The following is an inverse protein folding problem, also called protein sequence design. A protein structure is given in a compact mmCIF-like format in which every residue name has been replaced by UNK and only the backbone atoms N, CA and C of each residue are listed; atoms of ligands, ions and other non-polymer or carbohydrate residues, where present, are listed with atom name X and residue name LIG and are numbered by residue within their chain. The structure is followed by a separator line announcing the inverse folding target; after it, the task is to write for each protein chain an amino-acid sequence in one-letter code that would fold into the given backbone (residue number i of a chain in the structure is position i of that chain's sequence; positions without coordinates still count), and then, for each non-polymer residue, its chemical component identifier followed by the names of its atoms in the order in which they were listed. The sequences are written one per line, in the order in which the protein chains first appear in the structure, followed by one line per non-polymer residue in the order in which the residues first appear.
data_IF_174885486475
#
_entry.id   IF_174885486475
#
_cell.length_a   1.000
_cell.length_b   1.000
_cell.length_c   1.000
_cell.angle_alpha   90.00
_cell.angle_beta   90.00
_cell.angle_gamma   90.00
#
_symmetry.space_group_name_H-M   'P 1'
#
loop_
_entity.id
_entity.type
_entity.pdbx_description
1 polymer ?
#
# COMPACT_ATOMS: atom_id res chain seq x y z
N UNK A 1 14.59 -16.36 3.48
CA UNK A 1 14.19 -14.69 3.18
C UNK A 1 12.65 -15.12 4.30
N UNK A 2 12.27 -14.10 5.34
CA UNK A 2 10.84 -14.43 6.16
C UNK A 2 9.74 -13.27 5.75
N UNK A 3 8.53 -13.47 5.75
CA UNK A 3 7.60 -12.69 5.33
C UNK A 3 6.64 -12.07 6.36
N UNK A 4 6.71 -11.15 6.30
CA UNK A 4 5.35 -10.89 7.60
C UNK A 4 3.93 -9.90 6.93
N UNK A 5 2.55 -10.45 7.34
CA UNK A 5 1.60 -9.95 6.50
C UNK A 5 0.36 -10.03 7.17
N UNK A 6 -0.59 -9.50 7.79
CA UNK A 6 -1.93 -9.42 8.68
C UNK A 6 -3.45 -10.21 7.50
N UNK A 7 -2.61 -10.10 6.38
CA UNK A 7 -3.99 -10.72 5.31
C UNK A 7 -3.98 -12.14 5.46
N UNK A 8 -4.85 -12.75 6.09
CA UNK A 8 -5.17 -13.97 5.87
C UNK A 8 -5.59 -14.93 4.19
N UNK A 9 -6.05 -14.39 3.81
CA UNK A 9 -6.50 -15.24 2.15
C UNK A 9 -4.94 -15.19 1.30
N UNK A 10 -4.57 -14.01 0.98
CA UNK A 10 -3.15 -13.59 0.54
C UNK A 10 -2.26 -14.84 1.00
N UNK A 11 -1.91 -14.52 2.08
CA UNK A 11 -0.93 -15.14 2.69
C UNK A 11 -1.20 -16.56 2.85
N UNK A 12 -2.03 -17.58 3.07
CA UNK A 12 -2.68 -18.76 2.60
C UNK A 12 -2.05 -19.27 1.21
N UNK A 13 -2.67 -18.22 0.45
CA UNK A 13 -1.96 -18.50 -1.52
C UNK A 13 -0.69 -18.52 -1.23
N UNK A 14 -0.01 -17.33 -0.74
CA UNK A 14 1.33 -17.40 -0.93
C UNK A 14 2.06 -18.37 0.08
N UNK A 15 1.76 -19.09 1.24
CA UNK A 15 2.32 -20.12 1.36
C UNK A 15 1.97 -21.38 0.97
N UNK A 16 1.23 -21.62 0.48
CA UNK A 16 0.86 -22.59 -0.28
C UNK A 16 1.98 -22.69 -2.05
N UNK A 17 2.47 -21.53 -2.35
CA UNK A 17 3.08 -21.17 -3.51
C UNK A 17 4.88 -21.38 -3.28
N UNK A 18 5.55 -21.00 -1.94
CA UNK A 18 6.43 -21.00 -1.50
C UNK A 18 6.56 -21.88 -0.50
N UNK A 19 5.75 -22.89 0.37
CA UNK A 19 6.39 -23.42 0.75
C UNK A 19 7.18 -23.53 2.06
N UNK A 20 8.01 -24.48 2.44
CA UNK A 20 8.76 -24.08 3.62
C UNK A 20 10.24 -23.75 3.03
N UNK A 21 10.37 -23.03 1.89
CA UNK A 21 11.16 -22.08 1.85
C UNK A 21 11.46 -20.94 2.63
N UNK A 22 10.68 -20.37 3.09
CA UNK A 22 10.19 -18.90 3.97
C UNK A 22 9.06 -19.14 5.18
N UNK A 23 9.61 -18.35 6.32
CA UNK A 23 8.46 -18.51 7.26
C UNK A 23 7.90 -17.06 6.68
N UNK A 24 6.17 -17.41 6.67
CA UNK A 24 5.11 -16.42 6.56
C UNK A 24 4.59 -16.42 7.95
N UNK A 25 4.81 -15.20 8.39
CA UNK A 25 4.15 -14.84 10.04
C UNK A 25 3.16 -14.22 9.92
N UNK A 26 2.10 -14.51 9.35
CA UNK A 26 0.35 -14.13 9.59
C UNK A 26 -0.28 -13.11 10.73
N UNK A 27 0.28 -12.23 10.80
CA UNK A 27 0.74 -10.73 11.91
C UNK A 27 0.70 -9.64 11.26
N UNK A 28 0.45 -8.76 12.14
CA UNK A 28 0.98 -7.09 12.12
C UNK A 28 2.33 -7.38 12.31
N UNK A 29 3.46 -6.71 11.62
CA UNK A 29 4.83 -6.47 11.67
C UNK A 29 5.03 -5.80 12.96
N UNK A 30 4.49 -4.96 13.31
CA UNK A 30 4.60 -4.18 14.92
C UNK A 30 4.36 -5.35 15.90
N UNK A 31 4.15 -6.13 15.75
CA UNK A 31 3.23 -7.19 16.57
C UNK A 31 4.21 -8.55 16.45
N UNK A 32 5.20 -8.53 15.70
CA UNK A 32 6.51 -9.20 15.26
C UNK A 32 7.07 -9.92 16.26
N UNK A 33 6.76 -11.09 16.77
CA UNK A 33 8.11 -11.22 18.03
C UNK A 33 8.88 -12.52 17.35
N UNK A 34 10.36 -12.02 17.45
CA UNK A 34 10.60 -13.20 16.80
C UNK A 34 12.62 -13.08 17.24
N UNK A 35 13.82 -13.93 17.90
CA UNK A 35 14.94 -14.01 17.91
C UNK A 35 15.52 -13.75 16.90
N UNK A 36 15.04 -13.79 15.24
CA UNK A 36 16.00 -13.73 14.46
C UNK A 36 16.15 -12.47 13.84
N UNK A 37 17.44 -12.08 12.90
CA UNK A 37 17.97 -10.89 12.64
C UNK A 37 18.22 -10.81 10.81
N UNK A 38 17.74 -9.70 10.64
CA UNK A 38 17.99 -10.14 8.96
C UNK A 38 19.39 -8.68 8.75
N UNK A 39 19.94 -8.90 7.34
CA UNK A 39 20.69 -8.09 6.99
C UNK A 39 19.81 -7.08 6.24
N UNK A 40 18.67 -7.39 5.85
CA UNK A 40 17.78 -6.37 5.00
C UNK A 40 16.08 -6.70 5.47
N UNK A 41 15.91 -5.14 5.78
CA UNK A 41 14.48 -5.16 5.93
C UNK A 41 13.44 -4.34 4.96
N UNK A 42 12.82 -5.11 4.31
CA UNK A 42 12.30 -4.66 3.02
C UNK A 42 10.55 -4.37 2.82
N UNK A 43 10.40 -2.85 3.07
CA UNK A 43 8.77 -2.66 2.61
C UNK A 43 8.95 -1.97 1.43
N UNK A 44 7.89 -2.98 0.93
CA UNK A 44 7.55 -2.93 -1.05
C UNK A 44 5.87 -2.60 -0.86
N UNK A 45 5.70 -1.42 -0.75
CA UNK A 45 4.34 -0.54 -0.63
C UNK A 45 3.95 -0.65 0.28
N UNK A 46 4.18 -1.72 1.72
CA UNK A 46 3.81 -1.94 2.94
C UNK A 46 4.09 -0.85 4.20
N UNK A 47 5.08 -0.31 3.76
CA UNK A 47 5.58 0.96 4.50
C UNK A 47 4.24 2.26 5.09
N UNK A 48 3.73 2.53 4.07
CA UNK A 48 2.32 3.07 4.56
C UNK A 48 1.20 2.91 5.44
N UNK A 49 1.50 1.44 5.92
CA UNK A 49 -0.04 1.01 6.59
C UNK A 49 0.74 0.70 7.70
N UNK A 50 1.53 0.72 7.88
CA UNK A 50 2.72 0.65 9.70
C UNK A 50 3.11 1.53 9.86
N UNK A 51 2.16 2.34 11.56
CA UNK A 51 2.61 3.50 12.07
C UNK A 51 4.42 3.71 11.87
N UNK A 52 4.88 5.14 11.83
CA UNK A 52 6.41 5.05 11.38
C UNK A 52 6.89 4.42 11.88
N UNK A 53 7.06 5.61 13.67
CA UNK A 53 8.09 4.83 14.43
C UNK A 53 7.91 4.02 14.79
N UNK A 54 6.81 2.64 14.56
CA UNK A 54 6.48 1.47 15.06
C UNK A 54 7.29 0.59 13.72
N UNK A 55 7.68 0.82 12.56
CA UNK A 55 8.27 0.62 11.38
C UNK A 55 10.10 0.23 11.50
N UNK A 56 9.94 1.86 11.98
CA UNK A 56 11.37 2.33 12.04
C UNK A 56 11.99 1.56 12.90
N UNK A 57 11.61 1.95 14.33
CA UNK A 57 11.93 1.26 15.26
C UNK A 57 11.79 -0.89 15.47
N UNK A 58 11.00 -1.03 14.79
CA UNK A 58 11.06 -2.61 14.52
C UNK A 58 11.65 -2.83 13.94
N UNK A 59 11.88 -2.45 12.94
CA UNK A 59 12.88 -2.58 11.69
C UNK A 59 13.87 -2.64 12.47
N UNK A 60 14.90 -1.59 13.17
CA UNK A 60 15.90 -1.47 14.15
C UNK A 60 16.35 -2.74 15.20
N UNK A 61 15.83 -3.11 15.61
CA UNK A 61 15.51 -4.43 16.17
C UNK A 61 15.92 -5.41 15.80
N UNK A 62 15.55 -5.60 14.70
CA UNK A 62 15.35 -6.63 14.25
C UNK A 62 16.37 -6.95 13.21
N UNK A 63 17.16 -5.89 12.65
CA UNK A 63 18.45 -5.70 12.01
C UNK A 63 19.77 -6.22 12.64
N UNK A 64 20.86 -6.96 11.63
CA UNK A 64 22.23 -7.26 11.78
C UNK A 64 22.82 -5.59 12.21
N UNK A 65 23.81 -5.76 12.99
CA UNK A 65 24.85 -4.41 12.87
C UNK A 65 25.47 -4.15 11.20
N UNK A 66 25.47 -3.03 10.33
CA UNK A 66 25.21 -2.70 9.64
C UNK A 66 24.47 -3.23 8.63
N UNK A 67 23.20 -3.98 8.94
CA UNK A 67 22.05 -4.07 8.47
C UNK A 67 21.39 -2.80 7.74
N UNK A 68 20.32 -3.36 6.70
CA UNK A 68 19.82 -1.97 5.53
C UNK A 68 18.19 -1.83 5.87
N UNK A 69 17.64 -0.75 5.56
CA UNK A 69 15.89 -1.18 5.48
C UNK A 69 16.07 -0.49 3.70
N UNK A 70 15.34 -1.24 3.26
CA UNK A 70 14.46 -0.86 1.69
C UNK A 70 13.55 -0.32 1.78
N UNK A 71 12.60 0.80 1.38
CA UNK A 71 11.40 1.29 1.54
C UNK A 71 11.36 2.11 0.13
N UNK A 72 10.35 1.15 -0.52
CA UNK A 72 9.98 1.42 -1.77
C UNK A 72 8.29 2.12 -1.92
N UNK A 73 8.01 3.15 -1.34
CA UNK A 73 6.44 3.52 -1.09
C UNK A 73 6.42 5.09 -1.22
N UNK A 74 4.96 4.89 -1.10
CA UNK A 74 4.18 6.91 -1.55
C UNK A 74 4.20 7.41 -0.19
N UNK A 75 4.49 8.87 -0.57
CA UNK A 75 3.85 9.55 0.90
C UNK A 75 2.82 10.65 0.09
N UNK A 76 2.00 11.47 0.79
CA UNK A 76 1.50 12.24 0.66
C UNK A 76 1.88 13.32 0.35
N UNK A 77 1.82 14.26 -0.33
CA UNK A 77 1.93 15.98 -0.79
C UNK A 77 1.56 16.83 0.20
N UNK A 78 2.06 17.90 0.72
CA UNK A 78 1.30 18.77 1.52
C UNK A 78 0.39 20.05 0.40
N UNK A 79 0.14 19.50 -1.05
CA UNK A 79 -1.31 19.76 -2.07
C UNK A 79 -1.91 19.95 -1.25
N UNK A 80 -3.07 21.16 -1.34
CA UNK A 80 -4.32 20.89 -1.00
C UNK A 80 -5.07 20.22 -1.96
N UNK A 81 -6.28 19.81 -1.37
CA UNK A 81 -7.14 18.78 -1.85
C UNK A 81 -7.24 17.38 -1.34
N UNK A 82 -7.50 16.55 -2.02
CA UNK A 82 -7.48 15.05 -1.62
C UNK A 82 -7.26 13.92 -2.63
N UNK A 83 -6.20 13.37 -2.10
CA UNK A 83 -6.43 12.06 -3.36
C UNK A 83 -7.45 11.32 -3.55
N UNK A 84 -7.58 11.03 -4.45
CA UNK A 84 -8.52 9.55 -4.87
C UNK A 84 -7.60 8.15 -4.52
N UNK A 85 -6.68 8.33 -4.36
CA UNK A 85 -5.53 7.32 -3.92
C UNK A 85 -5.35 7.63 -2.51
N UNK A 86 -6.40 6.58 -1.85
CA UNK A 86 -5.82 6.35 -0.30
C UNK A 86 -4.60 5.92 0.45
N UNK A 87 -4.19 6.03 1.49
CA UNK A 87 -2.98 5.67 1.98
C UNK A 87 -1.73 6.79 1.76
N UNK A 88 -0.83 6.25 2.37
CA UNK A 88 0.89 7.01 2.24
C UNK A 88 0.63 8.27 3.88
N UNK A 89 1.88 7.97 4.57
CA UNK A 89 2.36 9.02 5.46
C UNK A 89 2.20 10.41 4.58
N UNK A 90 2.49 11.09 5.63
CA UNK A 90 2.54 12.64 5.15
C UNK A 90 3.76 12.62 5.29
N UNK A 91 3.81 13.43 3.86
CA UNK A 91 5.74 13.75 3.51
C UNK A 91 5.99 14.28 4.94
N UNK A 92 6.07 15.47 4.82
CA UNK A 92 6.69 16.09 6.43
C UNK A 92 6.51 15.29 7.57
N UNK A 93 5.37 14.20 8.11
CA UNK A 93 5.77 13.67 9.15
C UNK A 93 6.92 12.54 8.52
N UNK A 94 7.32 11.83 7.44
CA UNK A 94 8.15 10.74 7.35
C UNK A 94 9.54 11.52 7.74
N UNK A 95 9.64 13.17 6.96
CA UNK A 95 10.72 13.95 7.13
C UNK A 95 11.23 13.84 8.76
N UNK A 96 9.71 14.57 9.59
CA UNK A 96 10.75 14.44 10.76
C UNK A 96 10.50 12.97 11.84
N UNK A 97 9.65 12.08 11.51
CA UNK A 97 9.87 10.66 12.20
C UNK A 97 11.28 10.57 11.71
N UNK A 98 11.57 10.11 10.64
CA UNK A 98 12.90 10.13 10.04
C UNK A 98 14.39 10.99 11.02
N UNK A 99 13.80 11.80 11.10
CA UNK A 99 15.25 12.86 11.73
C UNK A 99 15.24 12.29 13.26
N UNK A 100 14.07 11.59 13.95
CA UNK A 100 14.10 10.99 15.33
C UNK A 100 15.01 9.85 15.14
N UNK A 101 15.63 8.92 14.28
CA UNK A 101 16.30 7.83 14.69
C UNK A 101 17.84 8.12 13.87
N UNK A 102 18.66 8.56 15.11
CA UNK A 102 19.75 9.05 14.42
C UNK A 102 21.12 7.55 14.07
N UNK A 103 20.46 6.29 14.13
CA UNK A 103 20.59 5.35 14.41
C UNK A 103 20.78 4.57 12.31
N UNK A 104 19.88 5.94 11.53
CA UNK A 104 19.73 5.33 10.51
C UNK A 104 20.71 6.69 9.32
N UNK A 105 21.40 6.37 8.37
CA UNK A 105 21.91 6.91 7.70
C UNK A 105 20.96 6.83 6.21
N UNK A 106 20.99 8.06 5.55
CA UNK A 106 20.05 7.34 4.20
C UNK A 106 21.03 7.40 3.08
N UNK A 107 21.38 6.24 2.66
CA UNK A 107 22.67 5.54 1.84
C UNK A 107 21.64 5.88 0.11
N UNK A 108 20.37 5.66 0.35
CA UNK A 108 19.84 6.07 -1.20
C UNK A 108 18.38 6.90 -0.68
N UNK A 109 18.83 8.10 -1.72
CA UNK A 109 17.04 8.49 -1.71
C UNK A 109 16.84 8.56 -2.95
N UNK A 110 15.84 8.24 -3.55
CA UNK A 110 15.41 8.64 -4.91
C UNK A 110 13.68 9.12 -4.78
N UNK A 111 13.45 9.49 -6.02
CA UNK A 111 12.21 9.88 -6.22
C UNK A 111 12.03 9.29 -7.67
N UNK A 112 10.75 8.19 -7.42
CA UNK A 112 10.88 7.50 -8.47
C UNK A 112 9.30 7.39 -8.99
N UNK A 113 8.59 8.75 -8.40
CA UNK A 113 6.99 9.16 -9.08
C UNK A 113 6.82 9.43 -10.53
N UNK A 114 7.84 9.57 -11.23
CA UNK A 114 7.27 9.79 -12.53
C UNK A 114 7.75 8.28 -13.16
N UNK A 115 8.71 7.37 -12.77
CA UNK A 115 8.21 6.01 -13.17
C UNK A 115 7.18 5.65 -12.90
N UNK A 116 6.64 5.69 -11.66
CA UNK A 116 6.20 4.75 -10.65
C UNK A 116 4.42 5.12 -11.43
N UNK A 117 4.24 6.28 -12.09
CA UNK A 117 2.71 7.13 -11.88
C UNK A 117 2.22 6.34 -13.26
N UNK A 118 2.67 5.83 -14.64
CA UNK A 118 2.32 5.04 -15.57
C UNK A 118 1.48 3.53 -15.29
N UNK A 119 2.06 2.98 -14.30
CA UNK A 119 1.12 2.00 -13.24
C UNK A 119 -0.18 1.96 -12.20
N UNK A 120 -0.15 3.46 -12.02
CA UNK A 120 -1.75 3.82 -11.95
C UNK A 120 -2.53 4.29 -13.16
N UNK A 121 -2.13 4.18 -14.18
CA UNK A 121 -2.92 4.27 -15.83
C UNK A 121 -3.33 2.92 -16.28
N UNK A 122 -2.34 1.73 -15.87
CA UNK A 122 -2.67 0.69 -15.95
C UNK A 122 -4.22 0.10 -14.92
N UNK A 123 -3.98 0.72 -13.83
CA UNK A 123 -5.27 0.55 -13.25
C UNK A 123 -6.28 0.81 -13.97
N UNK A 124 -6.39 2.16 -14.18
CA UNK A 124 -7.58 2.97 -14.94
C UNK A 124 -7.85 2.24 -15.68
N UNK A 125 -6.84 1.88 -16.90
CA UNK A 125 -7.06 0.97 -17.61
C UNK A 125 -8.32 -0.05 -17.93
N UNK A 126 -7.64 -0.66 -16.68
CA UNK A 126 -8.55 -2.16 -16.00
C UNK A 126 -9.76 -1.75 -15.51
N UNK A 127 -10.07 -1.27 -14.75
CA UNK A 127 -10.93 -0.45 -14.39
C UNK A 127 -12.19 -0.19 -15.40
N UNK A 128 -11.59 0.73 -16.92
CA UNK A 128 -12.67 0.99 -17.43
C UNK A 128 -12.76 -0.18 -18.63
N UNK A 129 -12.10 -0.99 -18.74
CA UNK A 129 -12.00 -2.04 -19.98
C UNK A 129 -12.23 -3.50 -19.18
N UNK A 130 -12.10 -3.35 -17.93
CA UNK A 130 -12.71 -4.74 -17.19
C UNK A 130 -13.41 -5.08 -16.15
N UNK A 131 -13.60 -3.79 -15.35
CA UNK A 131 -14.08 -3.87 -14.27
C UNK A 131 -15.89 -2.91 -14.41
N UNK A 132 -15.71 -2.07 -15.16
CA UNK A 132 -16.84 -1.25 -15.40
C UNK A 132 -17.87 -1.69 -16.17
N UNK A 133 -17.43 -2.52 -17.39
CA UNK A 133 -18.10 -3.22 -18.30
C UNK A 133 -18.56 -4.56 -17.25
N UNK A 134 -18.08 -5.24 -16.48
CA UNK A 134 -18.66 -6.26 -16.16
C UNK A 134 -19.70 -5.81 -14.64
N UNK A 135 -19.32 -4.60 -14.00
CA UNK A 135 -20.21 -4.26 -13.22
C UNK A 135 -21.45 -4.11 -13.64
N UNK A 136 -21.40 -3.51 -15.07
CA UNK A 136 -23.08 -3.41 -15.91
C UNK A 136 -23.41 -4.62 -16.04
N UNK A 137 -23.05 -5.74 -16.50
CA UNK A 137 -23.65 -6.47 -16.96
C UNK A 137 -23.72 -7.21 -15.63
N UNK A 138 -23.17 -7.12 -14.33
CA UNK A 138 -23.96 -8.02 -13.15
C UNK A 138 -25.45 -7.04 -13.17
N UNK A 139 -25.23 -5.57 -12.98
CA UNK A 139 -26.24 -5.24 -12.66
C UNK A 139 -27.39 -5.16 -13.68
N UNK A 140 -27.10 -5.43 -15.03
CA UNK A 140 -28.16 -5.42 -15.58
C UNK A 140 -29.22 -6.84 -15.18
N UNK A 141 -27.89 -8.11 -15.15
CA UNK A 141 -28.71 -9.24 -14.99
C UNK A 141 -29.71 -9.37 -13.57
N UNK A 142 -29.34 -8.08 -12.55
CA UNK A 142 -29.77 -8.52 -11.18
C UNK A 142 -31.10 -7.90 -11.41
N UNK A 143 -31.21 -6.70 -12.42
CA UNK A 143 -32.05 -5.87 -12.40
C UNK A 143 -33.51 -6.68 -13.40
N UNK A 144 -33.06 -7.51 -14.26
CA UNK A 144 -33.25 -8.68 -15.13
C UNK A 144 -34.49 -9.55 -13.80
N UNK A 145 -33.53 -10.05 -13.31
CA UNK A 145 -33.96 -11.16 -12.33
C UNK A 145 -34.48 -10.68 -11.38
N UNK A 146 -34.16 -9.87 -10.44
CA UNK A 146 -34.81 -9.41 -9.10
C UNK A 146 -34.99 -7.86 -9.03
N UNK A 147 -36.05 -7.45 -9.66
CA UNK A 147 -35.78 -6.14 -9.96
C UNK A 147 -36.22 -5.39 -8.40
N UNK A 148 -37.57 -6.27 -7.66
CA UNK A 148 -38.13 -6.02 -6.29
C UNK A 148 -36.91 -5.74 -5.14
N UNK A 149 -36.00 -6.74 -4.99
CA UNK A 149 -34.93 -6.67 -4.41
C UNK A 149 -33.61 -5.86 -4.95
N UNK A 150 -33.39 -5.46 -6.06
CA UNK A 150 -32.84 -4.51 -6.48
C UNK A 150 -33.12 -3.16 -6.07
N UNK A 151 -34.40 -2.67 -6.42
CA UNK A 151 -34.51 -1.50 -5.82
C UNK A 151 -34.57 -1.58 -4.53
N UNK A 152 -34.51 -2.24 -3.04
CA UNK A 152 -34.51 -2.19 -1.81
C UNK A 152 -32.78 -2.40 -1.81
N UNK A 153 -32.27 -2.67 -2.20
CA UNK A 153 -30.45 -2.36 -2.12
C UNK A 153 -30.07 -1.18 -2.46
N UNK A 154 -30.49 -0.77 -3.31
CA UNK A 154 -30.32 0.57 -4.24
C UNK A 154 -30.73 1.56 -3.32
N UNK A 155 -32.34 1.15 -2.57
CA UNK A 155 -32.35 2.30 -1.70
C UNK A 155 -31.69 2.45 -0.54
N UNK A 156 -31.35 1.14 0.24
CA UNK A 156 -30.50 1.41 1.66
C UNK A 156 -28.80 1.56 1.30
N UNK A 157 -28.49 1.28 0.30
CA UNK A 157 -27.40 0.97 -0.13
C UNK A 157 -26.95 2.50 -1.13
N UNK A 158 -27.52 3.21 -1.57
CA UNK A 158 -27.45 4.38 -2.87
C UNK A 158 -26.22 5.02 -2.22
N UNK A 159 -25.73 5.92 -1.14
CA UNK A 159 -24.62 6.73 -0.78
C UNK A 159 -23.29 5.16 -1.06
N UNK A 160 -23.55 4.44 -0.82
CA UNK A 160 -22.38 3.36 -1.04
C UNK A 160 -21.97 2.76 -2.12
N UNK A 161 -22.66 2.89 -3.02
CA UNK A 161 -22.91 2.49 -4.32
C UNK A 161 -22.68 3.55 -5.25
N UNK A 162 -23.02 5.41 -5.06
CA UNK A 162 -22.86 6.09 -5.56
C UNK A 162 -21.04 6.16 -5.65
N UNK A 163 -20.51 6.39 -4.01
CA UNK A 163 -19.59 6.36 -3.39
C UNK A 163 -18.19 5.51 -4.16
N UNK A 164 -18.63 4.09 -4.58
CA UNK A 164 -17.50 3.26 -5.22
C UNK A 164 -17.48 4.00 -6.69
N UNK A 165 -18.74 4.19 -7.36
CA UNK A 165 -18.68 4.40 -8.73
C UNK A 165 -18.03 5.29 -8.90
N UNK A 166 -17.98 6.49 -8.09
CA UNK A 166 -17.24 7.53 -8.05
C UNK A 166 -15.63 7.58 -7.56
N UNK A 167 -15.13 6.77 -6.72
CA UNK A 167 -13.98 6.38 -6.77
C UNK A 167 -13.40 5.31 -7.62
N UNK A 168 -14.30 4.63 -8.28
CA UNK A 168 -13.12 3.69 -9.33
C UNK A 168 -13.44 4.08 -11.03
N UNK A 169 -14.70 4.75 -11.11
CA UNK A 169 -14.86 5.16 -12.61
C UNK A 169 -15.09 6.45 -12.61
N UNK A 170 -14.61 7.48 -11.82
CA UNK A 170 -14.93 9.32 -11.98
C UNK A 170 -13.42 9.52 -13.15
N UNK A 171 -12.96 8.58 -13.16
CA UNK A 171 -11.33 8.57 -14.04
C UNK A 171 -10.20 9.53 -13.71
N UNK A 172 -10.80 9.87 -12.30
CA UNK A 172 -9.38 11.13 -11.38
C UNK A 172 -8.04 9.96 -10.80
N UNK A 173 -8.62 8.34 -10.73
CA UNK A 173 -7.66 8.09 -10.40
C UNK A 173 -6.48 7.79 -11.64
N UNK A 174 -5.68 8.90 -12.11
CA UNK A 174 -4.60 9.17 -13.00
C UNK A 174 -3.29 9.25 -12.53
N UNK A 175 -2.71 8.64 -13.31
CA UNK A 175 -1.05 9.17 -13.31
C UNK A 175 -1.23 10.57 -12.99
N UNK A 176 -1.63 11.70 -13.31
CA UNK A 176 -1.21 13.32 -13.25
C UNK A 176 -1.97 13.53 -11.74
N UNK A 177 -2.90 12.70 -11.18
CA UNK A 177 -3.72 13.06 -10.27
C UNK A 177 -2.75 11.99 -9.04
N UNK A 178 -1.52 11.07 -9.59
CA UNK A 178 -1.02 10.78 -8.32
C UNK A 178 0.19 11.27 -7.69
N UNK A 179 0.94 11.81 -9.16
CA UNK A 179 1.95 13.01 -9.33
C UNK A 179 1.81 14.33 -8.90
N UNK A 180 0.42 15.02 -8.82
CA UNK A 180 -0.24 15.68 -8.03
C UNK A 180 -0.14 15.38 -6.07
N UNK A 181 -0.91 14.62 -5.77
CA UNK A 181 -0.92 14.25 -4.58
C UNK A 181 0.42 13.59 -3.68
N UNK A 182 0.60 12.56 -4.16
CA UNK A 182 1.86 11.51 -3.78
C UNK A 182 2.75 12.11 -4.63
N UNK A 183 4.35 11.25 -3.47
CA UNK A 183 5.36 11.08 -3.92
C UNK A 183 6.22 9.85 -3.78
N UNK A 184 6.03 9.35 -4.54
CA UNK A 184 6.37 7.89 -4.69
C UNK A 184 8.39 7.88 -4.57
N UNK A 185 9.17 7.18 -3.38
CA UNK A 185 10.47 7.23 -3.32
C UNK A 185 10.63 6.16 -2.16
N UNK A 186 12.08 5.70 -3.08
CA UNK A 186 12.66 4.71 -2.80
C UNK A 186 13.96 5.08 -2.11
N UNK A 187 14.08 4.84 -0.73
CA UNK A 187 14.91 5.02 0.31
C UNK A 187 15.79 3.27 0.44
N UNK A 188 16.88 3.70 0.50
CA UNK A 188 18.06 2.67 1.40
C UNK A 188 18.25 3.32 3.02
N UNK A 189 17.71 2.81 3.70
CA UNK A 189 18.49 3.00 5.63
C UNK A 189 19.98 2.12 5.21
N UNK A 190 20.80 2.33 6.07
CA UNK A 190 21.57 1.63 6.44
C UNK A 190 22.26 2.24 8.03
N UNK A 191 22.36 1.08 8.90
CA UNK A 191 22.33 1.17 9.99
C UNK A 191 24.01 1.58 10.23
N UNK A 192 24.03 2.45 10.84
CA UNK A 192 25.88 3.06 11.35
C UNK A 192 26.28 0.77 11.98
N UNK A 193 27.48 0.49 11.59
CA UNK A 193 28.19 -0.70 12.11
C UNK A 193 28.39 -0.12 13.49
N UNK A 194 28.73 -1.02 14.60
CA UNK A 194 29.28 -0.30 16.13
C UNK A 194 30.48 -0.67 16.34
#
# INVERSE_FOLDING_TARGET
MDCVSPGTLLTNYAKGLIGDRAEIFNLKFQDLQTPKRYDLVLFSESFQYIPLNESLGKALEMLNPGGHVLICDFFQTEVPGKSMLGGGHKWSQWQSTLAQFPQYRIAVEKDITQETAPTIDLVKQMNNEVLAPLWRSVFALAEDRFPALLKLVRWKYKKKIEKMEYKHFSGERSAENFKKYKKYMLYLLATTPA
#
